data_IF_375329183803
#
_entry.id   IF_375329183803
#
_cell.length_a   1.000
_cell.length_b   1.000
_cell.length_c   1.000
_cell.angle_alpha   90.00
_cell.angle_beta   90.00
_cell.angle_gamma   90.00
#
_symmetry.space_group_name_H-M   'P 1'
#
loop_
_entity.id
_entity.type
_entity.pdbx_description
1 polymer ?
#
# COMPACT_ATOMS: atom_id res chain seq x y z
N UNK A 1 -16.88 26.44 -22.82
CA UNK A 1 -18.01 25.12 -22.33
C UNK A 1 -16.78 24.97 -20.75
N UNK A 2 -17.67 24.82 -19.98
CA UNK A 2 -16.60 24.37 -18.73
C UNK A 2 -17.04 22.82 -18.11
N UNK A 3 -16.05 22.22 -18.10
CA UNK A 3 -16.64 20.54 -18.05
C UNK A 3 -15.46 19.61 -16.55
N UNK A 4 -15.73 19.01 -16.05
CA UNK A 4 -15.12 18.35 -15.47
C UNK A 4 -14.39 17.14 -15.78
N UNK A 5 -13.50 16.82 -15.77
CA UNK A 5 -12.50 15.68 -16.34
C UNK A 5 -12.85 14.13 -15.97
N UNK A 6 -13.39 13.27 -15.62
CA UNK A 6 -13.41 11.80 -16.02
C UNK A 6 -12.57 10.96 -15.86
N UNK A 7 -11.15 11.12 -16.75
CA UNK A 7 -10.61 10.36 -17.45
C UNK A 7 -9.63 11.43 -17.21
N UNK A 8 -8.36 10.87 -17.49
CA UNK A 8 -7.03 11.38 -18.02
C UNK A 8 -6.97 12.07 -19.30
N UNK A 9 -7.19 13.27 -19.82
CA UNK A 9 -6.87 13.54 -21.39
C UNK A 9 -5.77 14.38 -21.88
N UNK A 10 -4.91 13.66 -22.50
CA UNK A 10 -3.53 14.35 -23.14
C UNK A 10 -4.25 15.92 -23.34
N UNK A 11 -3.18 17.01 -22.80
CA UNK A 11 -3.20 17.98 -23.14
C UNK A 11 -4.17 18.71 -22.86
N UNK A 12 -5.13 18.58 -21.59
CA UNK A 12 -6.30 18.86 -21.16
C UNK A 12 -6.14 18.72 -19.93
N UNK A 13 -5.93 17.78 -18.86
CA UNK A 13 -6.18 18.04 -17.67
C UNK A 13 -5.66 16.50 -16.90
N UNK A 14 -6.12 16.26 -15.63
CA UNK A 14 -6.40 14.82 -15.25
C UNK A 14 -7.65 14.96 -13.98
N UNK A 15 -7.96 13.67 -13.75
CA UNK A 15 -9.22 13.05 -13.65
C UNK A 15 -9.89 13.86 -12.39
N UNK A 16 -10.69 14.92 -12.13
CA UNK A 16 -11.56 15.65 -11.71
C UNK A 16 -11.08 17.08 -11.56
N UNK A 17 -10.35 17.85 -12.71
CA UNK A 17 -9.71 18.92 -13.47
C UNK A 17 -11.34 19.70 -13.71
N UNK A 18 -11.33 20.44 -13.41
CA UNK A 18 -12.53 21.65 -14.09
C UNK A 18 -11.66 22.47 -15.50
N UNK A 19 -12.18 22.33 -16.42
CA UNK A 19 -11.41 23.22 -17.35
C UNK A 19 -11.82 23.13 -18.66
N UNK A 20 -11.89 24.74 -19.17
CA UNK A 20 -12.72 25.30 -20.08
C UNK A 20 -12.09 25.07 -21.47
N UNK A 21 -12.93 24.35 -22.39
CA UNK A 21 -13.35 23.75 -23.55
C UNK A 21 -14.05 24.38 -24.69
N UNK A 22 -13.38 24.34 -25.94
CA UNK A 22 -14.83 24.75 -26.98
C UNK A 22 -15.71 23.87 -26.76
N UNK A 23 -16.87 24.79 -26.92
CA UNK A 23 -18.22 24.24 -27.03
C UNK A 23 -18.62 22.82 -28.11
N UNK A 24 -17.69 22.70 -28.89
CA UNK A 24 -18.10 21.62 -29.97
C UNK A 24 -16.96 20.17 -29.66
N UNK A 25 -15.90 20.48 -29.09
CA UNK A 25 -15.04 19.47 -28.67
C UNK A 25 -15.54 18.89 -27.10
N UNK A 26 -16.42 19.41 -26.54
CA UNK A 26 -17.06 19.10 -25.48
C UNK A 26 -18.83 18.63 -25.17
N UNK A 27 -19.45 19.01 -26.18
CA UNK A 27 -21.14 18.59 -26.66
C UNK A 27 -20.66 16.95 -27.54
N UNK A 28 -19.76 17.04 -28.02
CA UNK A 28 -19.61 15.94 -29.62
C UNK A 28 -19.01 15.29 -29.03
N UNK A 29 -17.59 14.97 -28.38
CA UNK A 29 -16.43 14.12 -27.85
C UNK A 29 -16.49 14.05 -26.63
N UNK A 30 -16.18 15.20 -25.14
CA UNK A 30 -16.25 14.79 -24.22
C UNK A 30 -17.28 14.46 -23.38
N UNK A 31 -18.34 14.49 -23.61
CA UNK A 31 -19.73 14.40 -22.97
C UNK A 31 -20.46 12.97 -22.90
N UNK A 32 -20.53 12.79 -25.06
CA UNK A 32 -21.10 11.49 -25.06
C UNK A 32 -20.23 9.88 -24.82
N UNK A 33 -19.02 10.44 -25.17
CA UNK A 33 -17.88 9.24 -24.72
C UNK A 33 -17.80 9.23 -22.77
N UNK A 34 -18.10 9.89 -22.30
CA UNK A 34 -18.39 9.49 -20.82
C UNK A 34 -16.95 10.37 -20.21
N UNK A 35 -16.09 11.05 -21.01
CA UNK A 35 -14.71 11.37 -20.37
C UNK A 35 -15.19 12.64 -19.85
N UNK A 36 -15.98 13.59 -19.75
CA UNK A 36 -16.15 14.75 -18.63
C UNK A 36 -17.74 14.83 -18.62
N UNK A 37 -17.53 15.34 -17.45
CA UNK A 37 -18.84 15.81 -16.86
C UNK A 37 -19.60 17.53 -17.48
N UNK A 38 -20.48 18.02 -17.15
CA UNK A 38 -20.80 19.57 -17.12
C UNK A 38 -20.70 19.67 -15.67
N UNK A 39 -19.45 21.20 -15.65
CA UNK A 39 -19.23 21.91 -14.53
C UNK A 39 -20.05 22.54 -13.74
N UNK A 40 -21.81 22.00 -13.64
CA UNK A 40 -22.87 22.40 -12.68
C UNK A 40 -22.03 23.08 -11.65
N UNK A 41 -22.55 23.59 -10.80
CA UNK A 41 -22.32 23.93 -9.10
C UNK A 41 -22.93 22.61 -8.19
N UNK A 42 -24.05 21.75 -9.06
CA UNK A 42 -24.30 20.54 -8.12
C UNK A 42 -23.03 19.69 -8.30
N UNK A 43 -22.52 19.96 -9.78
CA UNK A 43 -21.47 18.39 -9.73
C UNK A 43 -20.02 18.60 -9.32
N UNK A 44 -19.58 20.18 -9.43
CA UNK A 44 -18.47 20.99 -8.50
C UNK A 44 -19.12 20.20 -7.04
N UNK A 45 -20.06 20.46 -6.56
CA UNK A 45 -20.13 20.40 -5.13
C UNK A 45 -20.02 19.12 -4.70
N UNK A 46 -20.54 17.90 -5.64
CA UNK A 46 -20.57 16.97 -5.42
C UNK A 46 -19.12 16.08 -5.55
N UNK A 47 -18.23 16.47 -6.77
CA UNK A 47 -16.93 16.17 -6.66
C UNK A 47 -16.22 16.46 -6.00
N UNK A 48 -15.90 17.98 -5.19
CA UNK A 48 -15.31 18.20 -4.13
C UNK A 48 -16.07 17.53 -2.50
N UNK A 49 -17.22 17.07 -2.58
CA UNK A 49 -17.87 16.84 -1.48
C UNK A 49 -16.95 15.00 -1.08
N UNK A 50 -16.94 14.54 -2.59
CA UNK A 50 -16.58 13.01 -2.77
C UNK A 50 -15.06 13.08 -3.04
N UNK A 51 -14.06 14.25 -3.53
CA UNK A 51 -12.77 14.15 -3.04
C UNK A 51 -12.29 14.90 -1.66
N UNK A 52 -13.64 15.38 -0.88
CA UNK A 52 -12.92 15.24 0.55
C UNK A 52 -12.90 14.42 1.01
N UNK A 53 -13.98 13.25 0.80
CA UNK A 53 -14.09 12.16 1.63
C UNK A 53 -13.56 10.87 1.17
N UNK A 54 -12.45 10.94 0.28
CA UNK A 54 -11.30 10.25 -0.35
C UNK A 54 -10.26 10.77 0.29
N UNK A 55 -10.08 11.56 0.48
CA UNK A 55 -8.65 12.66 1.27
C UNK A 55 -8.87 12.06 2.30
N UNK A 56 -10.30 12.42 3.00
CA UNK A 56 -10.40 11.81 4.74
C UNK A 56 -9.95 10.80 4.83
N UNK A 57 -10.57 9.79 4.26
CA UNK A 57 -10.74 8.29 4.06
C UNK A 57 -8.54 8.37 3.92
N UNK A 58 -7.83 8.24 3.27
CA UNK A 58 -6.73 8.66 2.78
C UNK A 58 -6.08 8.73 4.04
N UNK A 59 -6.34 10.07 4.47
CA UNK A 59 -5.82 10.52 5.71
C UNK A 59 -5.68 9.37 6.44
N UNK A 60 -6.73 8.88 6.98
CA UNK A 60 -6.94 8.08 8.60
C UNK A 60 -6.06 6.55 8.21
N UNK A 61 -6.14 6.14 6.55
CA UNK A 61 -6.05 5.43 6.26
C UNK A 61 -4.29 5.15 6.73
N UNK A 62 -3.86 6.47 6.14
CA UNK A 62 -2.06 6.42 6.37
C UNK A 62 -1.37 6.94 8.07
N UNK A 63 -2.32 7.52 8.53
CA UNK A 63 -2.35 7.88 10.03
C UNK A 63 -2.14 6.42 10.68
N UNK A 64 -3.26 5.79 10.64
CA UNK A 64 -3.51 4.36 11.18
C UNK A 64 -2.42 3.23 10.38
N UNK A 65 -1.70 3.62 9.14
CA UNK A 65 -0.60 2.31 8.82
C UNK A 65 0.88 3.48 9.89
N UNK A 66 0.75 4.70 9.91
CA UNK A 66 1.91 5.14 10.69
C UNK A 66 1.93 4.50 12.46
N UNK A 67 0.58 4.60 12.67
CA UNK A 67 0.94 4.20 14.33
C UNK A 67 1.32 2.57 14.55
N UNK A 68 0.81 1.54 13.52
CA UNK A 68 1.21 0.36 13.11
C UNK A 68 2.38 0.18 13.09
N UNK A 69 3.62 0.80 11.92
CA UNK A 69 4.72 1.29 11.97
C UNK A 69 5.27 1.46 13.10
N UNK A 70 5.07 2.22 13.82
CA UNK A 70 5.44 2.52 15.22
C UNK A 70 5.37 1.41 16.17
N UNK A 71 5.16 0.57 15.95
CA UNK A 71 4.90 -0.63 16.66
C UNK A 71 6.04 -1.39 16.14
N UNK A 72 7.08 -1.20 15.19
CA UNK A 72 7.76 -2.06 14.99
C UNK A 72 9.22 -1.56 14.73
N UNK A 73 8.88 -0.12 15.33
CA UNK A 73 10.20 0.40 16.02
C UNK A 73 11.42 -0.38 16.75
N UNK A 74 11.95 -0.85 16.77
CA UNK A 74 12.90 -1.42 17.56
C UNK A 74 12.27 -2.71 17.93
N UNK A 75 11.59 -3.59 16.96
CA UNK A 75 11.01 -4.51 17.55
C UNK A 75 12.38 -5.68 16.25
N UNK A 76 12.22 -6.62 17.23
CA UNK A 76 13.36 -8.20 16.64
C UNK A 76 12.42 -8.92 16.64
N UNK A 77 12.63 -9.49 15.47
CA UNK A 77 11.83 -10.82 15.53
C UNK A 77 12.40 -12.45 15.68
N UNK A 78 12.09 -13.17 16.54
CA UNK A 78 13.50 -14.50 17.04
C UNK A 78 12.46 -15.14 16.59
N UNK A 79 13.41 -15.83 15.69
CA UNK A 79 12.11 -17.27 15.36
C UNK A 79 13.37 -18.50 15.35
N UNK A 80 12.40 -19.30 16.15
CA UNK A 80 13.69 -20.94 16.46
C UNK A 80 12.72 -21.63 15.14
N UNK A 81 14.34 -22.37 14.36
CA UNK A 81 13.84 -23.60 13.36
C UNK A 81 15.03 -24.44 13.26
N UNK A 82 14.33 -25.52 13.25
CA UNK A 82 15.75 -26.74 12.76
C UNK A 82 16.55 -26.37 11.71
N UNK A 83 17.90 -26.30 12.35
CA UNK A 83 18.77 -26.28 11.85
C UNK A 83 19.78 -27.32 11.28
N UNK A 84 20.58 -27.42 10.30
CA UNK A 84 22.08 -28.55 10.43
C UNK A 84 22.92 -28.21 10.63
N UNK A 85 23.67 -28.70 11.37
CA UNK A 85 25.06 -28.21 11.52
C UNK A 85 25.84 -26.95 10.64
N UNK A 86 25.84 -26.93 9.75
CA UNK A 86 26.14 -26.28 8.96
C UNK A 86 25.52 -24.50 8.66
N UNK A 87 24.37 -24.50 9.53
CA UNK A 87 23.37 -23.65 9.20
C UNK A 87 22.60 -23.46 8.54
N UNK A 88 22.51 -24.46 7.44
CA UNK A 88 21.28 -24.36 6.95
C UNK A 88 19.52 -25.18 6.92
N UNK A 89 18.97 -24.74 6.92
CA UNK A 89 17.46 -24.65 7.96
C UNK A 89 16.88 -26.19 6.91
N UNK A 90 16.62 -27.29 7.67
CA UNK A 90 15.70 -28.20 6.85
C UNK A 90 14.86 -27.93 6.55
N UNK A 91 13.68 -27.05 6.90
CA UNK A 91 12.53 -26.29 5.93
C UNK A 91 13.32 -25.02 5.21
N UNK A 92 12.02 -24.10 5.21
CA UNK A 92 11.88 -22.55 4.55
C UNK A 92 11.24 -22.17 5.49
N UNK A 93 12.17 -20.58 6.29
CA UNK A 93 10.81 -19.97 6.64
C UNK A 93 10.48 -18.82 5.46
N UNK A 94 8.98 -19.18 5.54
CA UNK A 94 8.23 -17.93 4.23
C UNK A 94 7.28 -16.79 4.88
N UNK A 95 7.03 -15.93 4.21
CA UNK A 95 6.20 -14.95 4.72
C UNK A 95 4.90 -15.45 5.81
N UNK A 96 4.59 -16.39 5.87
CA UNK A 96 3.54 -17.10 6.33
C UNK A 96 4.06 -17.23 8.37
N UNK A 97 5.35 -18.05 8.06
CA UNK A 97 5.86 -18.40 9.24
C UNK A 97 6.32 -16.61 9.61
N UNK A 98 6.49 -15.88 9.23
CA UNK A 98 7.07 -14.71 9.52
C UNK A 98 5.48 -13.90 10.21
N UNK A 99 4.35 -13.84 9.52
CA UNK A 99 3.47 -13.66 10.00
C UNK A 99 2.73 -14.22 11.15
N UNK A 100 2.74 -15.21 11.20
CA UNK A 100 2.30 -16.26 12.71
C UNK A 100 3.43 -15.91 13.58
N UNK A 101 5.01 -15.33 13.54
CA UNK A 101 5.40 -14.92 14.84
C UNK A 101 5.81 -13.54 15.36
N UNK A 102 4.96 -12.93 14.28
CA UNK A 102 4.67 -11.64 14.45
C UNK A 102 3.58 -10.97 15.13
N UNK A 103 2.07 -12.34 15.17
CA UNK A 103 0.99 -12.02 15.17
C UNK A 103 1.35 -12.82 16.86
N UNK A 104 1.97 -13.89 17.17
CA UNK A 104 1.96 -14.04 18.47
C UNK A 104 3.64 -13.31 19.91
N UNK A 105 4.07 -12.30 18.55
CA UNK A 105 4.67 -11.26 19.53
C UNK A 105 3.91 -9.89 19.64
N UNK A 106 2.02 -10.13 19.29
CA UNK A 106 1.48 -9.09 19.54
C UNK A 106 1.02 -8.47 18.29
N UNK A 107 1.65 -8.17 17.14
CA UNK A 107 1.77 -7.33 16.33
C UNK A 107 1.26 -7.91 14.90
N UNK A 108 -0.16 -7.32 14.38
CA UNK A 108 -1.00 -8.74 13.36
C UNK A 108 -0.58 -8.09 12.31
N UNK A 109 0.10 -8.92 11.49
CA UNK A 109 0.61 -8.71 10.25
C UNK A 109 0.45 -9.44 9.17
N UNK A 110 -0.66 -9.20 7.77
CA UNK A 110 -0.86 -10.36 6.82
C UNK A 110 0.73 -10.98 6.61
N UNK A 111 0.08 -11.61 5.42
CA UNK A 111 1.29 -12.39 4.70
C UNK A 111 1.22 -11.63 3.43
N UNK A 112 0.81 -11.15 3.03
CA UNK A 112 0.24 -9.92 1.59
C UNK A 112 1.57 -8.62 1.79
N UNK A 113 1.69 -8.27 3.38
CA UNK A 113 2.36 -7.05 3.63
C UNK A 113 3.56 -7.31 3.97
N UNK A 114 4.06 -8.71 3.78
CA UNK A 114 5.80 -9.16 3.96
C UNK A 114 6.38 -9.19 2.66
N UNK A 115 7.27 -8.52 2.59
CA UNK A 115 8.01 -8.33 1.39
C UNK A 115 9.59 -8.84 1.48
N UNK A 116 9.89 -10.43 0.50
CA UNK A 116 11.32 -10.87 1.10
C UNK A 116 12.11 -11.01 -0.30
N UNK A 117 12.94 -10.24 -0.59
CA UNK A 117 13.39 -9.47 -1.76
C UNK A 117 14.11 -10.92 -2.51
N UNK A 118 14.68 -11.70 -0.90
CA UNK A 118 15.74 -12.59 -1.44
C UNK A 118 14.72 -14.12 -1.35
N UNK A 119 13.30 -13.90 -1.35
CA UNK A 119 12.63 -15.12 -1.16
C UNK A 119 12.62 -15.83 0.10
N UNK A 120 12.44 -17.27 0.33
CA UNK A 120 12.20 -17.49 1.71
C UNK A 120 13.63 -17.52 2.40
N UNK A 121 13.69 -18.05 3.75
CA UNK A 121 14.95 -17.93 4.36
C UNK A 121 15.18 -19.29 4.83
N UNK A 122 16.09 -19.98 4.32
CA UNK A 122 17.49 -21.22 4.13
C UNK A 122 18.15 -21.50 5.19
N UNK A 123 18.51 -20.71 5.59
CA UNK A 123 19.94 -20.37 6.60
C UNK A 123 19.22 -19.71 8.02
N UNK A 124 20.46 -20.33 9.36
CA UNK A 124 20.04 -19.60 10.37
C UNK A 124 21.02 -18.27 10.53
N UNK A 125 20.67 -17.24 11.14
CA UNK A 125 21.39 -15.92 11.19
C UNK A 125 20.40 -14.91 11.33
N UNK A 126 20.84 -13.67 11.11
CA UNK A 126 20.49 -12.58 11.00
C UNK A 126 19.82 -11.98 9.72
N UNK A 127 18.05 -11.55 9.29
CA UNK A 127 17.59 -11.34 7.89
C UNK A 127 17.08 -10.27 8.06
N UNK A 128 16.81 -9.58 7.38
CA UNK A 128 16.54 -8.42 7.40
C UNK A 128 15.00 -8.96 6.12
N UNK A 129 13.41 -8.19 7.16
CA UNK A 129 12.61 -8.53 6.04
C UNK A 129 11.67 -7.19 6.06
N UNK A 130 11.16 -6.72 4.70
CA UNK A 130 10.45 -5.56 4.44
C UNK A 130 9.06 -5.75 4.66
N UNK A 131 8.42 -4.87 5.89
CA UNK A 131 7.11 -5.28 6.00
C UNK A 131 6.15 -3.67 5.52
N UNK A 132 5.32 -4.05 4.53
CA UNK A 132 4.86 -2.86 3.68
C UNK A 132 3.52 -2.64 4.56
N UNK A 133 3.50 -1.56 4.92
CA UNK A 133 1.80 -1.55 5.88
C UNK A 133 0.96 -0.69 5.03
N UNK A 134 1.41 0.19 4.32
CA UNK A 134 0.51 1.42 3.28
C UNK A 134 1.73 1.70 2.09
N UNK A 135 0.99 1.86 0.81
CA UNK A 135 1.84 2.26 -0.39
C UNK A 135 2.81 3.64 -0.14
N UNK A 136 2.78 3.81 1.08
CA UNK A 136 3.92 5.14 1.69
C UNK A 136 4.54 4.81 2.93
N UNK A 137 4.30 3.55 3.59
CA UNK A 137 4.99 2.94 4.70
C UNK A 137 5.10 1.97 4.46
N UNK A 138 6.16 1.17 5.10
CA UNK A 138 6.84 0.40 5.08
C UNK A 138 8.43 0.39 5.95
N UNK A 139 8.92 -0.99 6.47
CA UNK A 139 9.20 -1.09 7.63
C UNK A 139 10.41 -1.90 7.45
N UNK A 140 11.43 -2.01 7.83
CA UNK A 140 12.22 -2.94 8.15
C UNK A 140 12.61 -3.72 9.28
N UNK A 141 11.95 -4.99 9.47
CA UNK A 141 12.26 -5.87 10.81
C UNK A 141 13.57 -6.64 10.62
N UNK A 142 14.03 -6.94 11.19
CA UNK A 142 15.66 -7.37 11.89
C UNK A 142 14.70 -8.98 12.54
N UNK A 143 14.67 -10.31 11.47
CA UNK A 143 14.19 -11.30 11.73
C UNK A 143 15.51 -12.16 12.17
N UNK A 144 16.33 -12.50 13.64
CA UNK A 144 17.25 -12.83 13.93
C UNK A 144 16.16 -15.27 13.65
N UNK A 145 16.63 -15.75 13.48
CA UNK A 145 16.96 -17.41 12.82
C UNK A 145 17.82 -18.23 13.87
N UNK A 146 17.53 -18.72 14.70
CA UNK A 146 17.94 -19.42 15.54
C UNK A 146 17.48 -20.92 15.49
N UNK A 147 18.76 -21.58 15.53
CA UNK A 147 19.07 -22.97 14.94
C UNK A 147 18.47 -24.05 16.10
N UNK A 148 17.77 -24.42 16.06
CA UNK A 148 17.44 -25.87 16.65
C UNK A 148 17.99 -27.20 16.23
N UNK A 149 18.76 -27.50 17.10
CA UNK A 149 19.06 -29.73 16.57
C UNK A 149 18.11 -30.30 16.53
#
# INVERSE_FOLDING_TARGET
MNVILLEKIENLGEIGDQVKVRSGYGRNFLLPQGKAALATAENVAKMEIRRAELEKKAVVELDAATERAKQFEGFALTIAAKAGTEGKLFGSIGTADIAEACEKAGIAVEKREIRMADGPIRSAGEHEVEIHLHSSVSVMVPVNVVGEE
#
